data_IF_841321575379
#
_entry.id   IF_841321575379
#
_cell.length_a   1.000
_cell.length_b   1.000
_cell.length_c   1.000
_cell.angle_alpha   90.00
_cell.angle_beta   90.00
_cell.angle_gamma   90.00
#
_symmetry.space_group_name_H-M   'P 1'
#
loop_
_entity.id
_entity.type
_entity.pdbx_description
1 polymer ?
#
# COMPACT_ATOMS: atom_id res chain seq x y z
N UNK A 1 5.68 -29.31 -15.94
CA UNK A 1 5.03 -28.45 -15.13
C UNK A 1 5.72 -27.04 -14.31
N UNK A 2 5.47 -25.92 -14.82
CA UNK A 2 6.17 -24.64 -14.00
C UNK A 2 6.19 -24.86 -12.62
N UNK A 3 7.25 -24.77 -11.80
CA UNK A 3 6.40 -24.86 -10.61
C UNK A 3 6.43 -23.90 -10.06
N UNK A 4 4.71 -23.30 -8.94
CA UNK A 4 4.34 -22.28 -8.86
C UNK A 4 4.99 -21.36 -7.94
N UNK A 5 5.41 -19.97 -7.91
CA UNK A 5 6.28 -18.82 -7.27
C UNK A 5 5.43 -19.39 -6.27
N UNK A 6 6.00 -19.43 -4.94
CA UNK A 6 5.49 -19.25 -3.40
C UNK A 6 6.72 -18.31 -2.74
N UNK A 7 5.20 -17.93 -1.96
CA UNK A 7 5.72 -16.41 -0.89
C UNK A 7 5.75 -16.72 0.34
N UNK A 8 6.16 -16.55 1.71
CA UNK A 8 6.16 -16.54 2.88
C UNK A 8 5.60 -15.10 3.24
N UNK A 9 4.70 -14.67 3.73
CA UNK A 9 3.92 -13.50 4.60
C UNK A 9 3.82 -13.64 6.22
N UNK A 10 4.23 -12.96 6.61
CA UNK A 10 4.33 -13.03 8.14
C UNK A 10 3.07 -12.15 8.14
N UNK A 11 1.93 -12.20 8.93
CA UNK A 11 0.85 -11.49 9.23
C UNK A 11 0.10 -11.38 10.65
N UNK A 12 -0.12 -10.02 10.59
CA UNK A 12 0.57 -9.30 12.52
C UNK A 12 -1.03 -8.92 12.18
N UNK A 13 -1.76 -9.32 12.74
CA UNK A 13 -3.35 -8.68 12.74
C UNK A 13 -3.53 -7.61 13.80
N UNK A 14 -2.69 -7.85 15.51
CA UNK A 14 -2.96 -7.04 16.36
C UNK A 14 -4.63 -7.46 16.65
N UNK A 15 -4.61 -5.86 17.81
CA UNK A 15 -6.50 -6.15 18.16
C UNK A 15 -7.16 -5.23 17.56
N UNK A 16 -8.14 -5.57 17.99
CA UNK A 16 -9.69 -4.62 17.95
C UNK A 16 -10.14 -4.99 16.16
N UNK A 17 -10.09 -4.20 15.17
CA UNK A 17 -10.67 -4.41 13.80
C UNK A 17 -9.63 -5.21 13.40
N UNK A 18 -8.39 -5.56 13.53
CA UNK A 18 -7.46 -5.78 13.19
C UNK A 18 -7.33 -7.85 12.72
N UNK A 19 -8.21 -8.31 13.20
CA UNK A 19 -8.10 -10.27 12.92
C UNK A 19 -9.53 -10.41 11.83
N UNK A 20 -10.22 -8.99 11.79
CA UNK A 20 -11.63 -9.50 10.74
C UNK A 20 -10.60 -8.43 9.72
N UNK A 21 -10.20 -7.35 9.21
CA UNK A 21 -9.39 -7.14 8.14
C UNK A 21 -8.59 -8.15 7.64
N UNK A 22 -7.24 -8.69 8.46
CA UNK A 22 -6.48 -9.49 7.80
C UNK A 22 -7.20 -10.67 6.98
N UNK A 23 -8.18 -11.45 8.04
CA UNK A 23 -9.32 -12.56 7.20
C UNK A 23 -9.71 -12.27 5.80
N UNK A 24 -10.08 -10.78 5.78
CA UNK A 24 -10.78 -10.05 4.19
C UNK A 24 -9.56 -10.50 3.41
N UNK A 25 -8.21 -9.73 3.76
CA UNK A 25 -7.02 -9.64 3.50
C UNK A 25 -6.42 -10.89 2.98
N UNK A 26 -6.31 -12.39 3.85
CA UNK A 26 -6.15 -13.35 2.87
C UNK A 26 -7.19 -13.81 1.91
N UNK A 27 -8.20 -13.52 1.81
CA UNK A 27 -9.12 -14.00 1.00
C UNK A 27 -8.42 -13.55 -0.06
N UNK A 28 -8.45 -11.81 -0.52
CA UNK A 28 -8.03 -11.59 -0.95
C UNK A 28 -6.36 -11.96 -1.67
N UNK A 29 -5.70 -12.53 -1.06
CA UNK A 29 -4.38 -13.09 -1.53
C UNK A 29 -4.27 -14.21 -2.04
N UNK A 30 -5.46 -15.46 -1.58
CA UNK A 30 -6.04 -16.18 -1.96
C UNK A 30 -6.21 -16.41 -3.27
N UNK A 31 -7.15 -15.57 -3.41
CA UNK A 31 -8.04 -15.34 -4.99
C UNK A 31 -6.58 -14.74 -5.56
N UNK A 32 -5.80 -13.27 -5.81
CA UNK A 32 -4.29 -13.33 -6.06
C UNK A 32 -4.03 -13.93 -6.81
N UNK A 33 -3.44 -15.15 -6.22
CA UNK A 33 -2.56 -16.33 -6.31
C UNK A 33 -3.27 -17.22 -7.04
N UNK A 34 -4.51 -17.46 -7.28
CA UNK A 34 -5.23 -18.26 -8.00
C UNK A 34 -5.31 -17.86 -9.20
N UNK A 35 -5.26 -16.69 -9.71
CA UNK A 35 -5.81 -15.75 -10.76
C UNK A 35 -4.02 -15.67 -11.71
N UNK A 36 -3.13 -15.47 -10.53
CA UNK A 36 -1.76 -14.91 -11.53
C UNK A 36 -0.77 -16.01 -11.33
N UNK A 37 -1.02 -17.34 -11.03
CA UNK A 37 -0.02 -18.69 -10.57
C UNK A 37 0.82 -18.49 -10.07
N UNK A 38 0.79 -17.62 -8.23
CA UNK A 38 1.24 -17.80 -7.50
C UNK A 38 1.01 -18.43 -6.17
N UNK A 39 1.54 -18.65 -5.03
CA UNK A 39 0.77 -18.94 -3.86
C UNK A 39 1.47 -18.09 -2.88
N UNK A 40 0.45 -17.64 -1.82
CA UNK A 40 1.32 -17.11 -0.25
C UNK A 40 0.82 -18.01 0.80
N UNK A 41 2.35 -18.30 1.69
CA UNK A 41 1.94 -19.14 2.46
C UNK A 41 1.95 -18.32 3.54
N UNK A 42 1.04 -17.80 4.41
CA UNK A 42 0.57 -17.12 5.57
C UNK A 42 0.90 -17.80 6.85
N UNK A 43 2.06 -16.89 7.31
CA UNK A 43 2.12 -17.38 8.93
C UNK A 43 1.45 -16.01 9.93
N UNK A 44 0.66 -16.51 10.63
CA UNK A 44 0.01 -15.66 11.65
C UNK A 44 0.65 -15.43 12.88
N UNK A 45 1.37 -14.92 13.18
CA UNK A 45 2.02 -14.52 14.70
C UNK A 45 1.72 -13.68 15.61
N UNK A 46 1.39 -13.94 16.86
CA UNK A 46 1.14 -13.25 17.87
C UNK A 46 1.78 -11.97 18.45
N UNK A 47 0.85 -10.78 18.14
CA UNK A 47 1.13 -8.80 17.89
C UNK A 47 0.01 -8.41 19.03
N UNK A 48 0.63 -7.41 19.45
CA UNK A 48 0.20 -5.97 20.28
C UNK A 48 -0.32 -6.85 21.44
N UNK A 49 -2.16 -6.56 21.92
CA UNK A 49 -2.47 -6.60 23.21
C UNK A 49 -3.06 -8.16 22.91
N UNK A 50 -3.22 -9.19 22.06
CA UNK A 50 -3.46 -10.55 21.97
C UNK A 50 -1.67 -11.06 22.40
N UNK A 51 -0.57 -10.28 21.94
CA UNK A 51 0.28 -11.15 22.33
C UNK A 51 0.97 -10.78 23.68
N UNK A 52 0.42 -9.90 24.55
CA UNK A 52 0.48 -9.36 25.65
C UNK A 52 0.02 -10.89 26.55
N UNK A 53 -1.49 -10.83 26.19
CA UNK A 53 -2.41 -11.61 26.52
C UNK A 53 -2.13 -13.06 27.18
N UNK A 54 -0.89 -13.87 25.72
CA UNK A 54 -0.34 -14.96 25.77
C UNK A 54 0.57 -15.09 26.37
N UNK A 55 1.84 -14.10 25.85
CA UNK A 55 2.89 -14.37 25.98
C UNK A 55 3.67 -13.46 26.83
N UNK A 56 2.78 -12.39 27.64
CA UNK A 56 2.86 -11.72 28.17
C UNK A 56 4.02 -10.26 27.78
N UNK A 57 4.19 -10.34 26.71
CA UNK A 57 5.29 -9.01 25.74
C UNK A 57 4.37 -8.97 24.32
N UNK A 58 4.04 -7.62 23.83
CA UNK A 58 3.27 -7.21 22.54
C UNK A 58 4.24 -7.53 21.40
N UNK A 59 5.17 -8.55 21.27
CA UNK A 59 6.28 -8.31 20.71
C UNK A 59 7.25 -9.63 20.67
N UNK A 60 6.23 -11.14 20.81
CA UNK A 60 7.39 -12.22 21.04
C UNK A 60 8.38 -12.20 19.63
N UNK A 61 9.58 -12.97 20.99
CA UNK A 61 10.82 -13.39 19.30
C UNK A 61 10.65 -14.55 18.52
N UNK A 62 9.37 -14.91 18.93
CA UNK A 62 9.07 -15.85 17.68
C UNK A 62 8.17 -14.90 16.54
N UNK A 63 7.72 -13.87 16.69
CA UNK A 63 6.75 -12.71 16.06
C UNK A 63 8.12 -12.09 15.44
N UNK A 64 9.43 -12.02 16.22
CA UNK A 64 10.15 -10.93 15.12
C UNK A 64 11.13 -12.18 14.01
N UNK A 65 11.14 -13.24 14.90
CA UNK A 65 12.56 -14.20 13.93
C UNK A 65 11.16 -14.76 12.44
N UNK A 66 9.48 -14.72 12.64
CA UNK A 66 8.60 -14.55 11.50
C UNK A 66 8.92 -13.87 10.71
N UNK A 67 8.82 -12.43 11.10
CA UNK A 67 9.13 -11.29 10.05
C UNK A 67 10.48 -11.32 9.68
N UNK A 68 11.24 -11.35 10.31
CA UNK A 68 12.60 -11.28 9.61
C UNK A 68 12.70 -12.59 8.43
N UNK A 69 11.87 -14.25 8.55
CA UNK A 69 12.10 -15.20 7.52
C UNK A 69 11.27 -14.80 6.44
N UNK A 70 10.27 -14.05 6.09
CA UNK A 70 9.18 -13.90 5.47
C UNK A 70 9.64 -13.01 4.59
N UNK A 71 8.66 -12.88 2.91
CA UNK A 71 9.42 -12.28 2.28
C UNK A 71 8.64 -10.83 1.91
N UNK A 72 7.84 -10.90 2.99
CA UNK A 72 6.44 -9.86 3.62
C UNK A 72 6.55 -9.34 4.53
N UNK A 73 5.76 -8.54 5.47
CA UNK A 73 5.22 -8.39 5.79
C UNK A 73 3.72 -7.71 6.02
N UNK A 74 2.96 -8.35 6.48
CA UNK A 74 1.21 -7.62 6.47
C UNK A 74 1.23 -7.48 7.59
N UNK A 75 0.55 -6.02 8.07
CA UNK A 75 0.13 -6.12 9.37
C UNK A 75 -1.41 -5.46 9.22
N UNK A 76 -2.26 -5.54 10.47
CA UNK A 76 -3.50 -4.60 9.82
C UNK A 76 -3.58 -3.35 11.00
N UNK A 77 -2.14 -2.90 11.96
CA UNK A 77 -2.68 -2.04 12.43
C UNK A 77 -0.58 -1.26 12.61
N UNK A 78 -1.12 -0.05 11.65
CA UNK A 78 0.28 0.56 11.72
C UNK A 78 0.62 1.43 12.93
N UNK A 79 -0.84 2.07 13.03
CA UNK A 79 -0.52 2.66 14.43
C UNK A 79 0.37 2.28 15.86
N UNK A 80 0.61 1.08 15.69
CA UNK A 80 0.68 0.12 17.19
C UNK A 80 2.05 0.09 17.56
N UNK A 81 2.39 0.81 18.66
CA UNK A 81 3.61 0.92 18.93
C UNK A 81 4.67 -0.09 19.55
N UNK A 82 3.89 -1.59 19.51
CA UNK A 82 4.98 -2.94 19.09
C UNK A 82 5.62 -3.00 17.74
N UNK A 83 4.81 -2.47 16.64
CA UNK A 83 5.46 -1.88 15.26
C UNK A 83 6.95 -2.01 15.18
N UNK A 84 6.86 -0.66 16.16
CA UNK A 84 8.70 -0.16 15.94
C UNK A 84 9.35 -1.63 16.46
N UNK A 85 9.38 -2.15 17.48
CA UNK A 85 9.82 -3.28 17.57
C UNK A 85 10.25 -4.33 16.11
N UNK A 86 9.17 -4.37 15.52
CA UNK A 86 9.38 -5.04 13.74
C UNK A 86 10.44 -4.23 13.17
N UNK A 87 9.81 -2.59 13.11
CA UNK A 87 10.80 -1.92 11.85
C UNK A 87 12.28 -2.00 12.51
N UNK A 88 12.81 -1.97 13.86
CA UNK A 88 13.73 -2.32 14.08
C UNK A 88 15.01 -3.55 13.58
N UNK A 89 14.13 -4.83 13.80
CA UNK A 89 14.60 -5.30 13.68
C UNK A 89 14.66 -6.08 11.40
N UNK A 90 13.97 -4.82 10.86
CA UNK A 90 14.47 -4.84 9.36
C UNK A 90 14.83 -3.81 8.93
N UNK A 91 15.75 -3.99 7.99
CA UNK A 91 17.05 -2.91 7.36
C UNK A 91 15.71 -2.85 6.41
N UNK A 92 14.84 -1.20 6.93
CA UNK A 92 13.77 -0.63 6.08
C UNK A 92 14.40 0.86 5.64
N UNK A 93 14.70 1.42 4.66
CA UNK A 93 15.52 2.03 4.40
C UNK A 93 14.58 3.57 3.32
N UNK A 94 13.26 2.94 2.63
CA UNK A 94 12.53 3.81 2.47
C UNK A 94 10.95 3.50 2.58
N UNK A 95 10.13 4.93 2.33
CA UNK A 95 8.40 4.21 2.08
C UNK A 95 7.46 4.64 0.89
N UNK A 96 6.31 4.14 0.38
CA UNK A 96 5.64 4.33 -0.16
C UNK A 96 4.15 4.76 0.83
N UNK A 97 3.61 5.62 0.38
CA UNK A 97 2.04 6.38 0.64
C UNK A 97 0.96 6.02 -0.21
N UNK A 98 0.12 5.53 -0.66
CA UNK A 98 -0.60 5.31 -1.24
C UNK A 98 -2.03 5.74 -0.70
N UNK A 99 -2.48 7.13 -1.34
CA UNK A 99 -3.75 7.93 -0.91
C UNK A 99 -4.45 7.61 -2.11
N UNK A 100 -5.85 6.78 -1.87
CA UNK A 100 -6.77 6.99 -2.34
C UNK A 100 -7.32 8.60 -2.95
N UNK A 101 -7.69 8.77 -3.62
CA UNK A 101 -8.60 10.38 -4.01
C UNK A 101 -9.55 10.08 -4.51
N UNK A 102 -10.46 11.07 -4.73
CA UNK A 102 -11.87 10.85 -4.99
C UNK A 102 -11.99 10.13 -6.69
N UNK A 103 -11.22 10.65 -7.62
CA UNK A 103 -10.44 10.32 -9.17
C UNK A 103 -9.49 9.59 -8.99
N UNK A 104 -9.05 8.50 -8.74
CA UNK A 104 -8.09 7.74 -8.77
C UNK A 104 -7.19 7.47 -7.33
N UNK A 105 -5.74 7.71 -7.55
CA UNK A 105 -4.59 7.78 -6.25
C UNK A 105 -3.24 8.27 -6.33
N UNK A 106 -2.76 8.81 -5.58
CA UNK A 106 -1.34 9.28 -5.40
C UNK A 106 -0.41 8.31 -4.30
N UNK A 107 0.68 8.31 -5.17
CA UNK A 107 1.88 7.76 -4.76
C UNK A 107 2.53 8.17 -4.07
N UNK A 108 3.42 9.21 -2.75
CA UNK A 108 4.29 9.15 -2.06
C UNK A 108 5.45 8.30 -1.42
N UNK A 109 6.27 8.80 -2.57
CA UNK A 109 7.50 7.83 -2.45
C UNK A 109 8.56 8.81 -1.29
N UNK A 110 9.50 8.44 -0.35
CA UNK A 110 10.50 8.86 0.55
C UNK A 110 11.25 8.10 1.27
N UNK A 111 12.81 8.83 1.69
CA UNK A 111 13.79 7.88 2.33
C UNK A 111 13.21 7.55 3.41
N UNK A 112 13.32 6.93 4.47
CA UNK A 112 13.19 7.12 5.90
C UNK A 112 14.00 7.66 6.96
N UNK A 113 15.01 7.80 6.55
CA UNK A 113 16.38 9.09 6.85
C UNK A 113 16.09 10.23 6.10
N UNK A 114 17.11 11.29 6.73
CA UNK A 114 17.26 12.47 6.01
C UNK A 114 18.73 12.21 4.95
N UNK A 115 18.89 11.31 4.37
CA UNK A 115 19.65 10.95 3.41
C UNK A 115 18.60 11.21 2.05
N UNK A 116 19.60 11.40 1.02
CA UNK A 116 19.61 11.61 -0.22
C UNK A 116 19.84 10.33 -0.68
N UNK A 117 18.34 9.67 -0.82
CA UNK A 117 18.76 8.06 -1.19
C UNK A 117 18.61 7.73 -3.20
N UNK A 118 19.73 7.63 -3.84
CA UNK A 118 18.89 7.95 -5.30
C UNK A 118 18.26 6.34 -5.49
N UNK A 119 18.58 5.38 -4.74
CA UNK A 119 17.95 4.39 -5.13
C UNK A 119 16.26 4.69 -4.96
N UNK A 120 15.46 5.95 -3.87
CA UNK A 120 14.35 5.89 -3.34
C UNK A 120 13.51 6.65 -4.88
N UNK A 121 14.34 7.96 -5.59
CA UNK A 121 14.07 8.21 -6.69
C UNK A 121 13.82 7.31 -7.49
N UNK A 122 14.55 6.46 -8.04
CA UNK A 122 14.65 5.26 -9.47
C UNK A 122 13.74 5.03 -9.23
N UNK A 123 12.85 4.10 -7.67
CA UNK A 123 11.43 3.38 -7.25
C UNK A 123 10.62 4.28 -7.36
N UNK A 124 10.70 5.56 -7.40
CA UNK A 124 9.39 6.48 -7.88
C UNK A 124 9.24 6.51 -9.25
N UNK A 125 10.28 6.54 -10.05
CA UNK A 125 10.42 6.52 -11.55
C UNK A 125 9.96 5.19 -11.84
N UNK A 126 10.24 3.85 -11.79
CA UNK A 126 9.80 2.77 -11.92
C UNK A 126 8.62 2.50 -11.39
N UNK A 127 8.25 2.98 -10.37
CA UNK A 127 6.60 3.16 -9.81
C UNK A 127 5.80 3.76 -10.98
N UNK A 128 6.30 4.72 -11.43
CA UNK A 128 5.31 6.12 -12.89
C UNK A 128 5.75 5.61 -13.75
N UNK A 129 6.46 4.59 -14.31
CA UNK A 129 6.35 3.66 -15.52
C UNK A 129 5.38 2.88 -15.72
N UNK A 130 4.65 1.88 -14.63
CA UNK A 130 3.42 1.15 -14.51
C UNK A 130 2.65 1.66 -14.17
N UNK A 131 2.46 3.00 -14.11
CA UNK A 131 1.01 3.98 -13.59
C UNK A 131 0.60 5.03 -14.85
N UNK A 132 0.28 6.41 -14.67
CA UNK A 132 0.30 7.35 -15.56
C UNK A 132 1.57 8.17 -16.16
N UNK A 133 2.88 7.67 -15.33
CA UNK A 133 4.11 7.80 -16.30
C UNK A 133 4.51 9.07 -15.60
N UNK A 134 3.95 9.51 -14.89
CA UNK A 134 4.24 11.22 -14.31
C UNK A 134 5.15 11.17 -12.91
N UNK A 135 5.93 11.76 -12.79
CA UNK A 135 6.78 12.45 -11.42
C UNK A 135 6.51 13.80 -10.53
N UNK A 136 6.19 13.97 -9.82
CA UNK A 136 6.63 15.12 -9.43
C UNK A 136 7.53 15.36 -8.48
N UNK A 137 8.63 15.94 -8.54
CA UNK A 137 9.74 15.65 -7.36
C UNK A 137 9.33 16.97 -6.47
N UNK A 138 9.13 16.77 -5.70
CA UNK A 138 9.15 17.67 -4.35
C UNK A 138 10.60 17.29 -2.97
N UNK A 139 11.49 18.83 -3.45
CA UNK A 139 12.62 19.15 -2.74
C UNK A 139 13.42 20.20 -3.45
N UNK A 140 14.72 20.21 -2.87
CA UNK A 140 15.67 21.01 -2.78
C UNK A 140 16.82 20.67 -2.40
N UNK A 141 18.13 21.34 -3.06
CA UNK A 141 19.30 20.94 -2.85
C UNK A 141 19.97 20.53 -4.30
N UNK A 142 21.28 21.09 -4.42
CA UNK A 142 22.02 20.36 -6.01
C UNK A 142 21.93 18.85 -6.16
N UNK A 143 22.43 17.85 -4.93
CA UNK A 143 22.02 16.33 -5.08
C UNK A 143 21.12 15.73 -5.28
N UNK A 144 19.64 16.72 -4.79
CA UNK A 144 18.51 16.23 -4.97
C UNK A 144 18.30 16.55 -6.56
N UNK A 145 18.43 17.43 -7.35
CA UNK A 145 17.93 18.11 -8.43
C UNK A 145 18.92 17.33 -9.44
N UNK A 146 20.46 16.60 -9.18
CA UNK A 146 21.01 15.87 -10.05
C UNK A 146 20.50 14.93 -10.46
N UNK A 147 19.74 13.91 -9.19
CA UNK A 147 19.73 12.68 -9.19
C UNK A 147 18.03 12.17 -9.60
N UNK A 148 17.54 13.61 -9.79
CA UNK A 148 15.87 14.35 -10.14
C UNK A 148 16.27 14.02 -12.00
N UNK A 149 17.59 14.54 -12.19
CA UNK A 149 17.26 14.67 -13.91
C UNK A 149 18.33 13.42 -14.60
N UNK A 150 19.03 12.37 -13.27
CA UNK A 150 19.54 11.53 -13.88
C UNK A 150 19.05 10.35 -13.99
N UNK A 151 17.83 10.40 -13.18
CA UNK A 151 16.54 9.55 -13.42
C UNK A 151 15.84 9.69 -14.54
N UNK A 152 15.58 10.96 -14.78
CA UNK A 152 14.70 11.51 -16.02
C UNK A 152 15.59 11.12 -17.40
N UNK A 153 16.39 11.23 -17.61
CA UNK A 153 17.58 10.94 -18.13
C UNK A 153 16.83 9.71 -18.94
N UNK A 154 17.23 8.46 -17.65
CA UNK A 154 17.21 7.26 -18.12
C UNK A 154 15.71 6.36 -18.01
N UNK A 155 14.66 7.44 -18.23
CA UNK A 155 13.15 7.15 -18.30
C UNK A 155 12.37 8.30 -18.85
N UNK A 156 12.79 8.08 -20.31
CA UNK A 156 12.12 9.45 -21.01
C UNK A 156 11.09 9.27 -21.63
N UNK A 157 10.16 8.28 -21.21
CA UNK A 157 8.91 7.98 -21.07
C UNK A 157 7.96 8.56 -20.23
N UNK A 158 8.43 8.80 -18.69
CA UNK A 158 8.00 9.56 -17.65
C UNK A 158 8.31 11.14 -17.79
N UNK A 159 7.09 12.10 -17.81
CA UNK A 159 7.26 13.38 -17.46
C UNK A 159 7.45 13.75 -16.22
N UNK A 160 8.13 14.66 -16.15
CA UNK A 160 9.11 14.91 -14.31
C UNK A 160 8.35 16.23 -14.19
N UNK A 161 7.40 16.80 -13.18
CA UNK A 161 7.31 18.03 -12.73
C UNK A 161 8.31 18.49 -11.57
N UNK A 162 8.79 19.58 -11.63
CA UNK A 162 9.96 20.09 -10.02
C UNK A 162 8.75 21.24 -9.63
N UNK A 163 8.67 21.15 -8.31
CA UNK A 163 7.78 21.92 -7.60
C UNK A 163 8.54 21.57 -6.25
N UNK A 164 8.84 23.32 -5.71
CA UNK A 164 8.78 23.78 -4.30
C UNK A 164 7.57 23.49 -3.48
N UNK A 165 7.80 22.74 -2.17
CA UNK A 165 6.43 21.98 -1.36
C UNK A 165 5.14 23.02 -1.06
N UNK A 166 5.31 24.12 -0.90
CA UNK A 166 4.56 25.04 -0.95
C UNK A 166 3.45 24.91 -2.65
N UNK A 167 4.03 25.00 -3.94
CA UNK A 167 3.21 24.91 -4.29
C UNK A 167 2.63 23.68 -4.90
N UNK A 168 3.62 22.64 -4.34
CA UNK A 168 2.99 20.94 -4.59
C UNK A 168 1.88 20.47 -3.23
N UNK A 169 2.13 21.65 -2.21
CA UNK A 169 0.65 21.18 -1.32
C UNK A 169 -0.37 21.84 -1.91
N UNK A 170 -0.30 23.32 -2.47
CA UNK A 170 -2.02 23.57 -2.95
C UNK A 170 -2.06 22.99 -4.00
N UNK A 171 -1.10 22.25 -5.25
CA UNK A 171 -1.42 21.69 -5.71
C UNK A 171 -2.19 20.37 -5.35
N UNK A 172 -2.27 19.93 -4.49
CA UNK A 172 -2.71 18.06 -3.70
C UNK A 172 -4.03 18.96 -3.02
N UNK A 173 -4.10 20.23 -2.97
CA UNK A 173 -5.65 20.92 -2.37
C UNK A 173 -6.72 20.69 -3.54
N UNK A 174 -5.72 21.58 -4.70
CA UNK A 174 -6.60 22.24 -5.49
C UNK A 174 -7.31 21.05 -6.56
N UNK A 175 -6.20 20.20 -7.13
CA UNK A 175 -6.53 19.68 -8.19
C UNK A 175 -5.37 18.35 -8.18
N UNK A 176 -5.82 17.86 -6.75
CA UNK A 176 -5.14 16.05 -6.74
C UNK A 176 -5.03 15.12 -7.58
N UNK A 177 -5.71 15.00 -9.09
CA UNK A 177 -5.64 14.35 -9.71
C UNK A 177 -4.60 14.56 -10.94
N UNK A 178 -3.91 15.54 -10.87
CA UNK A 178 -2.73 15.78 -11.20
C UNK A 178 -1.93 15.07 -11.01
N UNK A 179 -1.20 14.63 -9.59
CA UNK A 179 -0.20 13.73 -8.97
C UNK A 179 -0.62 12.32 -9.25
N UNK A 180 0.63 11.71 -9.92
CA UNK A 180 0.41 10.26 -9.96
C UNK A 180 1.68 9.18 -8.97
N UNK A 181 3.18 9.98 -8.99
CA UNK A 181 4.06 9.80 -7.97
C UNK A 181 4.62 10.80 -7.55
N UNK A 182 4.60 11.12 -6.56
CA UNK A 182 5.43 12.46 -5.84
C UNK A 182 6.85 11.53 -5.19
N UNK A 183 7.73 11.94 -5.28
CA UNK A 183 9.17 11.64 -4.87
C UNK A 183 9.71 12.73 -3.97
N UNK A 184 9.86 12.65 -2.63
CA UNK A 184 9.86 14.13 -1.71
C UNK A 184 10.63 13.70 -0.69
N UNK A 185 11.49 14.58 0.17
CA UNK A 185 12.20 14.15 1.16
C UNK A 185 11.50 13.89 2.47
N UNK A 186 12.43 13.43 2.95
CA UNK A 186 11.10 12.38 4.83
C UNK A 186 10.80 13.43 5.37
N UNK A 187 11.24 14.91 5.33
CA UNK A 187 10.25 15.48 6.35
C UNK A 187 9.01 16.04 6.14
N UNK A 188 8.63 15.91 4.33
CA UNK A 188 7.40 16.53 3.80
C UNK A 188 6.47 15.47 3.37
N UNK A 189 7.18 14.36 3.52
CA UNK A 189 6.05 12.97 3.22
C UNK A 189 4.97 12.40 3.72
N UNK A 190 5.19 13.14 5.35
CA UNK A 190 3.94 12.79 5.85
C UNK A 190 3.15 13.77 5.60
N UNK A 191 3.63 15.28 5.81
CA UNK A 191 2.31 16.30 5.43
C UNK A 191 1.35 16.19 4.54
N UNK A 192 2.09 15.74 2.88
CA UNK A 192 2.02 15.25 1.60
C UNK A 192 0.45 14.19 1.95
N UNK A 193 1.37 13.34 2.36
CA UNK A 193 0.21 12.35 2.74
C UNK A 193 -1.07 12.42 3.32
N UNK A 194 -0.92 13.24 4.75
CA UNK A 194 -2.03 13.33 5.14
C UNK A 194 -2.90 14.36 4.80
N UNK A 195 -2.31 15.74 3.84
CA UNK A 195 -3.11 16.71 3.24
C UNK A 195 -3.72 15.35 1.98
N UNK A 196 -3.69 15.04 1.18
CA UNK A 196 -3.58 14.12 0.17
C UNK A 196 -5.32 13.41 0.38
N UNK A 197 -4.94 12.81 2.07
CA UNK A 197 -5.88 12.06 2.54
C UNK A 197 -7.45 13.07 2.69
N UNK A 198 -6.90 14.26 3.20
CA UNK A 198 -7.39 15.29 3.68
C UNK A 198 -8.70 16.10 2.69
N UNK A 199 -8.25 15.76 1.50
CA UNK A 199 -8.84 16.59 -0.25
C UNK A 199 -9.50 14.93 -0.18
N UNK A 200 -9.29 14.14 -0.02
CA UNK A 200 -10.64 12.84 -0.23
C UNK A 200 -11.31 12.63 0.99
N UNK A 201 -12.52 12.27 0.42
CA UNK A 201 -13.63 11.82 1.39
C UNK A 201 -13.29 10.20 1.92
N UNK A 202 -13.05 9.39 1.03
CA UNK A 202 -12.59 8.26 1.72
C UNK A 202 -11.33 8.14 3.02
N UNK A 203 -10.42 8.69 3.11
CA UNK A 203 -9.36 8.73 3.67
C UNK A 203 -8.47 7.81 3.85
N UNK A 204 -9.15 6.96 2.60
CA UNK A 204 -8.49 5.82 2.85
C UNK A 204 -6.80 5.88 2.37
N UNK A 205 -5.63 5.76 3.05
CA UNK A 205 -4.17 5.68 2.44
C UNK A 205 -3.68 3.73 3.27
N UNK A 206 -3.04 3.18 2.03
CA UNK A 206 -1.96 2.42 2.13
C UNK A 206 -0.75 2.89 2.67
N UNK A 207 0.31 1.97 3.27
CA UNK A 207 1.86 2.56 3.82
C UNK A 207 2.42 0.78 3.32
N UNK A 208 4.05 1.31 2.83
CA UNK A 208 4.83 0.11 2.62
C UNK A 208 5.95 1.16 2.90
N UNK A 209 6.70 0.15 3.82
CA UNK A 209 7.89 0.56 4.13
C UNK A 209 9.44 -0.37 3.98
N UNK A 210 9.98 -0.28 2.85
CA UNK A 210 10.57 -1.50 2.21
C UNK A 210 12.04 -0.94 2.51
N UNK A 211 12.73 -2.36 2.38
CA UNK A 211 14.36 -2.72 2.41
C UNK A 211 15.04 -2.64 1.37
N UNK A 212 15.86 -2.40 0.93
CA UNK A 212 16.64 -2.93 -0.72
C UNK A 212 16.68 -4.28 -0.98
N UNK A 213 16.97 -5.14 0.66
CA UNK A 213 17.24 -6.68 0.34
C UNK A 213 16.31 -7.99 1.17
N UNK A 214 15.73 -6.85 2.11
CA UNK A 214 14.84 -7.48 3.27
C UNK A 214 13.65 -7.58 2.86
N UNK A 215 12.36 -7.98 4.00
CA UNK A 215 11.05 -8.30 3.91
C UNK A 215 10.70 -6.44 3.91
N UNK A 216 9.91 -5.99 3.29
CA UNK A 216 8.90 -4.90 3.57
C UNK A 216 7.51 -4.91 4.33
N UNK A 217 7.63 -4.19 5.44
CA UNK A 217 6.31 -4.17 6.10
C UNK A 217 5.29 -3.24 5.41
N UNK A 218 3.78 -3.61 5.37
CA UNK A 218 2.82 -3.19 4.46
C UNK A 218 1.52 -3.10 5.24
N UNK A 219 0.78 -2.08 5.40
CA UNK A 219 -0.47 -2.21 6.35
C UNK A 219 -0.79 -0.38 5.84
N UNK A 220 -2.62 -0.39 6.54
CA UNK A 220 -3.40 0.41 6.60
C UNK A 220 -3.20 1.60 7.33
N UNK A 221 -3.00 2.76 7.17
CA UNK A 221 -2.99 3.92 8.09
C UNK A 221 -3.54 4.58 9.35
N UNK A 222 -4.76 3.31 9.64
CA UNK A 222 -5.94 3.16 10.79
C UNK A 222 -4.95 2.68 11.86
N UNK A 223 -5.95 2.74 13.06
CA UNK A 223 -5.91 2.16 14.48
C UNK A 223 -6.66 0.84 14.33
N UNK A 224 -6.63 0.27 16.11
CA UNK A 224 -7.43 -0.46 16.07
C UNK A 224 -9.19 -0.26 16.41
N UNK A 225 -9.23 0.36 16.29
CA UNK A 225 -11.44 0.98 16.45
C UNK A 225 -12.13 0.01 17.43
N UNK A 226 -11.80 -0.15 18.75
CA UNK A 226 -12.22 -1.28 19.55
C UNK A 226 -13.75 -1.33 19.92
N UNK A 227 -13.98 -0.09 19.49
CA UNK A 227 -15.26 0.15 19.76
C UNK A 227 -16.29 -0.21 18.08
N UNK A 228 -16.04 -0.67 17.30
CA UNK A 228 -16.50 -1.47 16.04
C UNK A 228 -15.91 -2.86 15.97
N UNK A 229 -15.14 -3.31 16.59
CA UNK A 229 -14.14 -4.70 16.60
C UNK A 229 -15.37 -6.05 16.77
N UNK A 230 -15.33 -6.75 15.37
CA UNK A 230 -15.84 -7.67 15.54
C UNK A 230 -17.81 -7.74 15.42
N UNK A 231 -17.86 -6.37 14.70
CA UNK A 231 -18.87 -6.10 14.12
C UNK A 231 -19.62 -6.11 12.76
N UNK A 232 -18.42 -6.93 12.15
CA UNK A 232 -18.24 -7.10 10.94
C UNK A 232 -18.63 -5.43 10.16
N UNK A 233 -18.39 -4.11 10.48
CA UNK A 233 -18.96 -3.03 10.04
C UNK A 233 -17.17 -1.99 9.76
N UNK A 234 -15.97 -2.80 9.66
CA UNK A 234 -15.09 -2.32 9.39
C UNK A 234 -14.58 -1.99 7.89
N UNK A 235 -14.30 -1.02 7.29
CA UNK A 235 -14.10 -0.67 6.07
C UNK A 235 -12.76 -1.57 5.96
N UNK A 236 -12.71 -2.65 5.42
CA UNK A 236 -11.45 -3.36 4.72
C UNK A 236 -10.67 -2.72 3.44
N UNK A 237 -10.71 -1.51 3.04
CA UNK A 237 -10.39 -1.21 1.29
C UNK A 237 -8.77 -0.88 1.94
N UNK A 238 -8.64 0.07 3.16
CA UNK A 238 -6.84 0.21 3.42
C UNK A 238 -6.13 -1.04 3.72
N UNK A 239 -6.82 -2.17 4.33
CA UNK A 239 -6.08 -3.08 4.09
C UNK A 239 -5.76 -3.70 2.64
N UNK A 240 -6.81 -3.84 2.13
CA UNK A 240 -6.73 -4.76 0.59
C UNK A 240 -6.33 -3.92 0.00
N UNK A 241 -5.74 -2.66 -0.37
CA UNK A 241 -4.91 -1.68 -0.75
C UNK A 241 -3.76 -2.08 -0.37
N UNK A 242 -2.99 -2.48 1.06
CA UNK A 242 -1.86 -2.58 1.31
C UNK A 242 -1.18 -3.78 1.11
N UNK A 243 -2.49 -4.88 0.80
CA UNK A 243 -1.90 -5.86 0.41
C UNK A 243 -1.95 -5.89 -1.20
N UNK A 244 -2.47 -4.97 -2.01
CA UNK A 244 -2.01 -4.75 -3.30
C UNK A 244 -1.10 -4.20 -3.23
N UNK A 245 -0.38 -3.10 -2.34
CA UNK A 245 1.17 -2.79 -2.66
C UNK A 245 2.28 -4.03 -2.07
N UNK A 246 1.73 -4.31 -1.06
CA UNK A 246 2.89 -5.43 -0.60
C UNK A 246 2.58 -6.66 -2.03
N UNK A 247 2.00 -7.11 -2.52
CA UNK A 247 1.82 -8.08 -3.82
C UNK A 247 2.93 -6.68 -5.15
N UNK A 248 2.70 -6.06 -5.06
CA UNK A 248 3.24 -5.09 -6.17
C UNK A 248 4.97 -4.97 -5.87
N UNK A 249 4.83 -3.93 -4.36
CA UNK A 249 6.39 -3.58 -4.38
C UNK A 249 7.05 -4.92 -3.61
N UNK A 250 6.26 -5.07 -2.43
CA UNK A 250 6.95 -6.49 -1.70
C UNK A 250 7.21 -7.69 -2.51
N UNK A 251 6.48 -8.31 -3.23
CA UNK A 251 6.46 -9.78 -3.29
C UNK A 251 6.96 -9.28 -5.33
N UNK A 252 6.52 -8.45 -6.03
CA UNK A 252 7.25 -8.40 -7.04
C UNK A 252 5.72 -8.61 -8.37
N UNK A 253 5.11 -9.02 -7.73
CA UNK A 253 3.75 -9.23 -8.69
C UNK A 253 2.53 -8.28 -8.98
N UNK A 254 3.40 -7.23 -9.64
CA UNK A 254 2.52 -5.98 -10.35
C UNK A 254 1.44 -6.49 -10.37
N UNK A 255 1.62 -7.22 -11.42
CA UNK A 255 0.05 -7.64 -12.27
C UNK A 255 -1.10 -8.05 -11.19
N UNK A 256 -1.10 -9.00 -10.28
CA UNK A 256 -2.13 -9.24 -9.33
C UNK A 256 -2.05 -8.44 -8.10
N UNK A 257 -1.04 -7.37 -7.74
CA UNK A 257 -1.53 -5.86 -7.24
C UNK A 257 -2.68 -5.05 -7.64
N UNK A 258 -2.26 -4.56 -8.71
CA UNK A 258 -3.04 -3.91 -9.82
C UNK A 258 -4.53 -4.59 -9.80
N UNK A 259 -4.36 -6.02 -10.11
CA UNK A 259 -5.75 -6.66 -10.13
C UNK A 259 -6.81 -6.23 -8.75
N UNK A 260 -6.00 -6.68 -8.01
CA UNK A 260 -6.58 -6.31 -6.65
C UNK A 260 -6.77 -4.57 -6.22
N UNK A 261 -6.23 -3.84 -6.64
CA UNK A 261 -6.65 -2.27 -6.34
C UNK A 261 -7.32 -2.09 -7.04
N UNK A 262 -7.66 -2.46 -8.68
CA UNK A 262 -8.33 -1.79 -9.45
C UNK A 262 -10.00 -2.78 -9.14
N UNK A 263 -9.66 -3.80 -8.59
CA UNK A 263 -11.37 -4.45 -8.01
C UNK A 263 -11.65 -3.34 -6.77
N UNK A 264 -11.11 -3.44 -5.98
CA UNK A 264 -11.57 -2.16 -4.61
C UNK A 264 -11.42 -0.91 -5.29
N UNK A 265 -10.98 -0.13 -6.09
CA UNK A 265 -12.01 1.00 -6.80
C UNK A 265 -12.90 0.50 -7.29
N UNK A 266 -13.23 -0.36 -8.16
CA UNK A 266 -14.69 -0.32 -8.75
C UNK A 266 -15.69 -0.95 -7.79
N UNK A 267 -15.81 -1.41 -6.71
CA UNK A 267 -16.02 -1.80 -5.56
C UNK A 267 -16.84 -0.50 -4.80
N UNK A 268 -15.69 0.32 -4.65
CA UNK A 268 -16.37 2.13 -4.18
C UNK A 268 -16.79 2.70 -5.04
N UNK A 269 -16.89 2.43 -6.78
CA UNK A 269 -17.67 3.10 -7.75
C UNK A 269 -18.63 3.08 -8.13
N UNK A 270 -19.16 1.20 -8.00
CA UNK A 270 -20.02 0.78 -8.00
C UNK A 270 -21.16 1.18 -6.70
N UNK A 271 -21.09 2.01 -5.51
CA UNK A 271 -21.62 2.55 -4.78
C UNK A 271 -21.57 1.22 -3.56
N UNK A 272 -20.96 0.26 -3.56
CA UNK A 272 -20.69 -0.42 -2.49
C UNK A 272 -19.74 0.16 -1.20
N UNK A 273 -20.13 0.25 0.17
CA UNK A 273 -19.50 1.09 0.83
C UNK A 273 -20.17 0.38 2.49
N UNK A 274 -19.13 0.42 3.54
CA UNK A 274 -18.93 0.56 4.84
C UNK A 274 -19.76 1.79 5.54
N UNK A 275 -19.95 1.34 6.67
CA UNK A 275 -20.84 2.83 7.09
C UNK A 275 -19.90 4.12 7.07
N UNK A 276 -18.64 4.03 7.78
CA UNK A 276 -18.02 5.41 7.31
C UNK A 276 -17.53 5.98 6.15
N UNK A 277 -18.44 5.01 4.87
CA UNK A 277 -18.30 5.75 3.78
C UNK A 277 -19.91 5.98 2.99
N UNK A 278 -20.79 5.92 4.02
CA UNK A 278 -22.30 5.36 3.04
C UNK A 278 -22.74 6.85 2.91
N UNK A 279 -22.71 7.89 3.76
CA UNK A 279 -23.00 8.51 4.51
C UNK A 279 -25.00 8.60 4.82
N UNK A 280 -25.84 8.89 4.21
CA UNK A 280 -27.09 8.37 4.61
C UNK A 280 -27.77 7.26 3.92
N UNK A 281 -26.62 6.63 2.75
CA UNK A 281 -27.27 5.36 2.03
C UNK A 281 -27.01 4.11 3.05
N UNK A 282 -27.45 2.85 2.10
CA UNK A 282 -27.31 1.93 3.19
C UNK A 282 -25.83 1.24 2.96
N UNK A 283 -25.55 0.87 3.87
CA UNK A 283 -24.22 0.45 4.81
C UNK A 283 -23.77 -1.00 4.50
N UNK A 284 -22.77 -1.21 3.48
CA UNK A 284 -22.04 -2.72 3.69
C UNK A 284 -21.97 -3.53 4.83
N UNK A 285 -21.52 -4.79 5.33
CA UNK A 285 -20.74 -4.97 5.58
C UNK A 285 -18.94 -5.33 5.29
N UNK A 286 -18.26 -5.39 6.36
CA UNK A 286 -16.58 -5.91 5.80
C UNK A 286 -16.87 -7.12 4.93
N UNK A 287 -17.31 -8.09 5.28
CA UNK A 287 -17.77 -8.98 4.37
C UNK A 287 -18.70 -8.91 2.92
N UNK A 288 -19.52 -8.23 2.71
CA UNK A 288 -20.08 -8.19 1.46
C UNK A 288 -19.28 -6.93 0.62
N UNK A 289 -18.68 -5.96 0.94
CA UNK A 289 -17.58 -5.18 0.50
C UNK A 289 -16.43 -6.19 -0.07
N UNK A 290 -15.90 -7.07 0.59
CA UNK A 290 -14.76 -7.79 0.60
C UNK A 290 -15.45 -8.82 -0.97
N UNK A 291 -16.89 -9.34 -0.88
CA UNK A 291 -17.62 -10.41 -1.70
C UNK A 291 -17.35 -9.42 -3.27
N UNK A 292 -17.91 -8.81 -3.29
CA UNK A 292 -17.97 -7.48 -4.26
C UNK A 292 -16.52 -7.13 -4.80
N UNK A 293 -15.23 -7.06 -3.88
CA UNK A 293 -14.43 -6.98 -4.71
C UNK A 293 -13.45 -8.20 -5.16
N UNK A 294 -13.77 -9.54 -4.48
CA UNK A 294 -13.66 -10.55 -4.99
C UNK A 294 -14.41 -11.14 -6.46
N UNK A 295 -15.42 -10.46 -6.76
CA UNK A 295 -16.56 -10.49 -7.95
C UNK A 295 -16.03 -9.54 -9.18
N UNK A 296 -15.35 -8.61 -8.54
CA UNK A 296 -14.42 -7.67 -9.66
C UNK A 296 -13.37 -8.12 -9.75
N UNK A 297 -12.54 -9.47 -9.18
CA UNK A 297 -11.31 -9.50 -9.39
C UNK A 297 -11.06 -10.38 -10.80
N UNK A 298 -11.23 -10.10 -12.02
CA UNK A 298 -11.38 -10.98 -12.98
C UNK A 298 -10.04 -11.74 -13.26
N UNK A 299 -10.36 -13.13 -13.97
CA UNK A 299 -9.23 -13.46 -14.56
C UNK A 299 -8.24 -12.28 -15.26
N UNK A 300 -6.21 -12.40 -15.20
CA UNK A 300 -5.97 -11.63 -15.92
C UNK A 300 -6.32 -11.85 -17.47
N UNK A 301 -6.96 -10.80 -18.36
CA UNK A 301 -7.00 -11.24 -19.96
C UNK A 301 -5.90 -10.38 -20.16
N UNK A 302 -5.10 -11.31 -20.72
CA UNK A 302 -3.46 -11.01 -20.82
C UNK A 302 -3.53 -9.45 -21.78
N UNK A 303 -2.45 -9.07 -21.48
CA UNK A 303 -2.47 -7.84 -22.12
C UNK A 303 -1.77 -7.64 -23.57
N UNK A 304 -2.52 -8.95 -24.56
CA UNK A 304 -2.28 -8.96 -25.94
C UNK A 304 -2.63 -8.80 -26.76
N UNK A 305 -4.18 -8.02 -26.45
CA UNK A 305 -4.82 -6.96 -26.92
C UNK A 305 -4.57 -5.68 -27.36
N UNK A 306 -4.24 -5.22 -26.44
CA UNK A 306 -3.70 -3.61 -26.70
C UNK A 306 -2.83 -2.60 -27.41
N UNK A 307 -1.97 -4.14 -28.27
CA UNK A 307 -1.14 -3.44 -29.17
C UNK A 307 -1.54 -4.21 -30.34
N UNK A 308 -2.63 -4.24 -31.29
CA UNK A 308 -3.57 -4.59 -32.65
C UNK A 308 -4.17 -3.19 -32.39
N UNK A 309 -3.62 -2.26 -33.13
CA UNK A 309 -4.62 -1.01 -33.62
C UNK A 309 -5.07 -1.73 -34.67
N UNK A 310 -6.15 -1.01 -35.20
CA UNK A 310 -6.62 -1.65 -36.65
C UNK A 310 -6.15 -1.15 -37.68
N UNK A 311 -6.08 -1.74 -38.80
CA UNK A 311 -5.30 -1.45 -39.93
C UNK A 311 -6.09 -0.72 -40.92
#
# INVERSE_FOLDING_TARGET
>A
MMRRKRYTVACLSGDGIGPELMAEASRALAEAGRLHGFRVDEVHASFAGEAVTRHGHPLPAETRAACRRADAVLVALTREPALEGVKAELDLTWRVQRVRLTDGDVAIVSPLDDQIEPLVIRRAFDMARSRRARVTAVGEGMAWNTFISWEADRHPGVQVDRLGLTDALQGLMSSPERFCVVVTQRQHAELMSDLAAGTSRSRIVASGRLSQTGPGIFGPTHGSAPDIAGQGVANPSGMLLAAALMLSEGLGERTAGRTLERAVSDALASGVRTADLAGDGVASTTRDFMDAVLGLMPAARTDVEFLAGPA
#
